data_IF_300341647355
#
_entry.id   IF_300341647355
#
_cell.length_a   1.000
_cell.length_b   1.000
_cell.length_c   1.000
_cell.angle_alpha   90.00
_cell.angle_beta   90.00
_cell.angle_gamma   90.00
#
_symmetry.space_group_name_H-M   'P 1'
#
loop_
_entity.id
_entity.type
_entity.pdbx_description
1 polymer ?
#
# COMPACT_ATOMS: atom_id res chain seq x y z
N UNK A 1 30.67 28.16 -30.54
CA UNK A 1 30.41 29.16 -29.08
C UNK A 1 30.64 28.71 -27.95
N UNK A 2 31.83 28.83 -26.77
CA UNK A 2 31.93 27.91 -25.87
C UNK A 2 30.98 28.67 -24.96
N UNK A 3 30.31 27.80 -23.99
CA UNK A 3 29.07 28.23 -22.94
C UNK A 3 29.39 29.20 -22.10
N UNK A 4 29.36 30.11 -21.36
CA UNK A 4 29.12 31.55 -20.51
C UNK A 4 29.61 31.11 -19.42
N UNK A 5 30.85 31.10 -19.16
CA UNK A 5 31.65 30.51 -17.74
C UNK A 5 30.91 31.46 -16.55
N UNK A 6 30.69 30.60 -15.50
CA UNK A 6 29.41 30.93 -15.19
C UNK A 6 30.21 31.93 -13.66
N UNK A 7 30.19 33.22 -13.70
CA UNK A 7 31.12 34.53 -12.97
C UNK A 7 30.65 33.94 -11.24
N UNK A 8 32.08 33.64 -10.50
CA UNK A 8 32.13 33.38 -9.28
C UNK A 8 31.47 34.28 -8.42
N UNK A 9 31.45 35.26 -8.96
CA UNK A 9 31.08 37.09 -8.16
C UNK A 9 29.41 36.84 -8.00
N UNK A 10 28.89 36.14 -8.65
CA UNK A 10 27.13 35.94 -9.10
C UNK A 10 27.45 34.96 -7.94
N UNK A 11 27.65 33.65 -8.41
CA UNK A 11 27.58 32.19 -7.75
C UNK A 11 27.83 32.47 -6.35
N UNK A 12 28.83 33.04 -5.81
CA UNK A 12 28.89 33.11 -4.07
C UNK A 12 28.07 33.69 -2.92
N UNK A 13 27.00 34.83 -3.19
CA UNK A 13 26.04 35.09 -2.78
C UNK A 13 25.01 33.83 -2.59
N UNK A 14 24.74 33.59 -4.11
CA UNK A 14 23.80 32.48 -3.86
C UNK A 14 23.93 31.41 -3.27
N UNK A 15 25.20 30.56 -3.28
CA UNK A 15 25.62 29.42 -2.47
C UNK A 15 25.19 30.06 -0.82
N UNK A 16 25.36 31.04 -0.51
CA UNK A 16 25.62 31.44 1.12
C UNK A 16 23.88 31.66 1.52
N UNK A 17 23.14 31.88 0.60
CA UNK A 17 21.78 31.65 0.53
C UNK A 17 21.09 30.57 0.64
N UNK A 18 22.08 29.49 -0.02
CA UNK A 18 21.46 28.03 -0.02
C UNK A 18 21.60 27.54 1.48
N UNK A 19 23.02 27.69 2.29
CA UNK A 19 23.39 27.07 2.90
C UNK A 19 22.83 27.98 4.34
N UNK A 20 22.20 29.31 4.26
CA UNK A 20 21.17 29.44 5.01
C UNK A 20 19.95 29.12 5.36
N UNK A 21 19.28 28.90 4.09
CA UNK A 21 18.01 28.08 3.91
C UNK A 21 18.57 26.61 4.66
N UNK A 22 19.41 26.12 4.23
CA UNK A 22 20.05 24.49 4.80
C UNK A 22 19.81 24.52 6.34
N UNK A 23 20.60 25.43 6.72
CA UNK A 23 20.11 25.27 8.64
C UNK A 23 19.19 26.02 8.60
N UNK A 24 18.31 26.42 8.10
CA UNK A 24 16.82 26.92 8.34
C UNK A 24 15.57 25.32 8.90
N UNK A 25 16.32 24.66 7.35
CA UNK A 25 15.37 23.12 7.20
C UNK A 25 16.20 22.08 8.10
N UNK A 26 17.51 21.72 7.98
CA UNK A 26 17.62 20.74 9.53
C UNK A 26 17.17 21.82 10.64
N UNK A 27 17.01 22.87 11.25
CA UNK A 27 15.99 23.70 12.39
C UNK A 27 14.72 22.68 12.32
N UNK A 28 13.82 23.01 11.05
CA UNK A 28 12.90 22.76 10.61
C UNK A 28 12.55 21.04 11.41
N UNK A 29 13.23 20.31 10.73
CA UNK A 29 13.30 19.34 10.30
C UNK A 29 13.35 18.70 12.21
N UNK A 30 14.65 19.30 13.10
CA UNK A 30 14.56 18.73 14.03
C UNK A 30 13.23 19.45 15.34
N UNK A 31 12.72 20.22 14.88
CA UNK A 31 11.69 20.32 15.80
C UNK A 31 10.58 19.85 15.27
N UNK A 32 10.13 19.35 14.16
CA UNK A 32 9.44 18.61 14.08
C UNK A 32 9.87 17.34 14.55
N UNK A 33 10.96 16.50 14.39
CA UNK A 33 11.39 15.17 15.07
C UNK A 33 10.75 15.49 16.50
N UNK A 34 11.17 16.72 17.41
CA UNK A 34 10.74 16.67 18.71
C UNK A 34 9.34 16.66 18.56
N UNK A 35 8.73 17.19 18.37
CA UNK A 35 6.73 17.05 18.39
C UNK A 35 6.48 15.40 18.00
N UNK A 36 7.35 15.26 17.02
CA UNK A 36 7.09 13.56 16.75
C UNK A 36 7.38 12.65 18.05
N UNK A 37 8.27 12.79 18.42
CA UNK A 37 8.70 12.03 19.69
C UNK A 37 7.82 12.48 20.96
N UNK A 38 7.22 13.72 21.22
CA UNK A 38 6.42 13.71 21.87
C UNK A 38 5.02 12.90 22.36
N UNK A 39 4.58 12.95 20.77
CA UNK A 39 3.10 12.35 20.05
C UNK A 39 3.38 10.40 20.55
N UNK A 40 4.73 10.13 20.23
CA UNK A 40 4.89 8.79 20.58
C UNK A 40 5.11 8.44 22.15
N UNK A 41 5.75 9.75 22.71
CA UNK A 41 5.64 9.60 24.47
C UNK A 41 4.00 9.47 24.77
N UNK A 42 3.19 10.03 24.39
CA UNK A 42 2.12 10.23 24.78
C UNK A 42 1.53 8.46 24.35
N UNK A 43 1.38 8.51 23.49
CA UNK A 43 0.77 6.86 22.79
C UNK A 43 1.12 5.64 23.25
N UNK A 44 2.55 5.77 24.06
CA UNK A 44 3.08 4.80 24.78
C UNK A 44 2.34 4.86 26.34
N UNK A 45 2.27 6.05 26.86
CA UNK A 45 1.63 6.35 27.95
C UNK A 45 0.34 5.88 28.03
N UNK A 46 -0.49 6.22 27.20
CA UNK A 46 -2.22 5.93 27.14
C UNK A 46 -2.50 4.75 26.82
N UNK A 47 -1.28 3.43 26.70
CA UNK A 47 -1.50 2.25 26.90
C UNK A 47 -2.67 1.74 25.48
N UNK A 48 -2.96 2.84 24.49
CA UNK A 48 -3.57 2.45 23.40
C UNK A 48 -3.05 1.44 22.59
N UNK A 49 -3.15 0.28 22.23
CA UNK A 49 -2.34 -0.31 22.18
C UNK A 49 -2.37 -0.17 20.19
N UNK A 50 -2.73 0.78 19.62
CA UNK A 50 -2.71 1.45 18.52
C UNK A 50 -0.93 1.37 18.50
N UNK A 51 -0.42 0.42 17.80
CA UNK A 51 1.32 0.24 17.40
C UNK A 51 1.29 1.39 16.04
N UNK A 52 1.77 2.62 16.50
CA UNK A 52 2.43 3.49 16.11
C UNK A 52 2.43 3.73 14.53
N UNK A 53 2.09 2.75 13.50
CA UNK A 53 1.58 3.08 12.24
C UNK A 53 0.29 3.34 11.99
N UNK A 54 0.27 4.73 11.22
CA UNK A 54 -1.53 4.72 10.38
C UNK A 54 -1.01 5.13 9.15
N UNK A 55 -1.24 4.21 8.36
CA UNK A 55 -1.00 5.11 7.03
C UNK A 55 -1.46 5.68 6.04
N UNK A 56 -3.16 5.77 6.47
CA UNK A 56 -4.13 6.44 6.21
C UNK A 56 -3.49 8.44 6.42
N UNK A 57 -3.29 7.93 7.81
CA UNK A 57 -2.53 9.34 8.22
C UNK A 57 -1.61 10.59 7.48
N UNK A 58 -0.37 9.42 7.37
CA UNK A 58 0.50 9.31 6.47
C UNK A 58 0.40 10.13 5.10
N UNK A 59 -1.03 9.26 4.15
CA UNK A 59 -1.00 9.23 2.74
C UNK A 59 -2.03 10.99 2.54
N UNK A 60 -3.25 11.06 3.93
CA UNK A 60 -3.55 12.25 4.05
C UNK A 60 -2.57 13.70 3.88
N UNK A 61 -1.93 13.38 5.11
CA UNK A 61 -0.45 14.50 5.23
C UNK A 61 0.23 14.57 3.74
N UNK A 62 0.59 13.20 2.96
CA UNK A 62 1.44 13.80 1.76
C UNK A 62 0.18 14.59 0.72
N UNK A 63 -0.58 14.66 0.42
CA UNK A 63 -1.87 14.62 -0.13
C UNK A 63 -1.66 16.08 0.02
N UNK A 64 -2.16 16.47 1.78
CA UNK A 64 -2.06 17.67 1.64
C UNK A 64 -0.84 18.75 1.31
N UNK A 65 0.01 18.61 1.83
CA UNK A 65 1.20 18.90 1.45
C UNK A 65 1.69 19.13 0.08
N UNK A 66 1.56 18.20 -1.06
CA UNK A 66 1.50 18.36 -2.34
C UNK A 66 -0.10 19.21 -2.48
N UNK A 67 -0.84 19.73 -2.28
CA UNK A 67 -2.14 20.19 -2.89
C UNK A 67 -1.58 21.89 -2.31
N UNK A 68 -0.91 22.19 -1.19
CA UNK A 68 -0.24 23.01 -0.97
C UNK A 68 1.16 23.99 -1.50
N UNK A 69 1.60 22.54 -2.17
CA UNK A 69 3.59 22.84 -2.67
C UNK A 69 3.12 23.89 -4.17
N UNK A 70 2.95 25.26 -4.23
CA UNK A 70 3.21 26.39 -5.09
C UNK A 70 4.73 25.99 -5.66
N UNK A 71 5.22 25.98 -5.23
CA UNK A 71 6.73 25.44 -5.61
C UNK A 71 7.33 24.77 -6.86
N UNK A 72 8.31 25.39 -7.34
CA UNK A 72 8.81 24.56 -8.31
C UNK A 72 8.76 23.11 -8.18
N UNK A 73 8.74 22.24 -6.84
CA UNK A 73 9.10 20.87 -6.69
C UNK A 73 8.11 20.26 -6.82
N UNK A 74 8.29 19.01 -7.59
CA UNK A 74 7.45 18.03 -8.06
C UNK A 74 7.04 17.39 -6.96
N UNK A 75 5.80 17.00 -7.31
CA UNK A 75 5.21 16.17 -6.44
C UNK A 75 5.59 14.59 -5.95
N UNK A 76 6.37 14.33 -7.10
CA UNK A 76 7.01 13.02 -6.81
C UNK A 76 8.49 13.19 -5.44
N UNK A 77 9.06 14.04 -6.00
CA UNK A 77 10.37 15.18 -4.91
C UNK A 77 9.82 14.75 -3.70
N UNK A 78 8.65 15.94 -3.51
CA UNK A 78 7.96 15.91 -2.44
C UNK A 78 8.06 14.62 -1.23
N UNK A 79 6.71 14.22 -2.44
CA UNK A 79 6.68 12.95 -1.59
C UNK A 79 7.72 12.20 -1.15
N UNK A 80 8.91 11.90 -2.20
CA UNK A 80 10.41 11.24 -1.38
C UNK A 80 10.75 11.45 -0.70
N UNK A 81 11.04 13.05 -0.52
CA UNK A 81 11.88 13.85 0.68
C UNK A 81 10.90 14.00 2.04
N UNK A 82 9.27 13.75 2.20
CA UNK A 82 8.88 13.53 3.02
C UNK A 82 8.97 12.33 3.77
N UNK A 83 8.97 11.23 2.59
CA UNK A 83 9.10 9.67 3.10
C UNK A 83 9.94 9.35 3.83
N UNK A 84 11.34 10.10 3.77
CA UNK A 84 12.34 9.43 4.59
C UNK A 84 12.26 10.69 6.04
N UNK A 85 11.14 11.99 5.72
CA UNK A 85 10.99 12.12 6.89
C UNK A 85 10.26 11.24 8.39
N UNK A 86 9.31 10.93 7.22
CA UNK A 86 8.91 10.02 8.13
C UNK A 86 9.25 8.98 8.95
N UNK A 87 10.31 7.92 7.95
CA UNK A 87 10.94 7.05 8.12
C UNK A 87 11.65 7.42 9.03
N UNK A 88 12.50 8.44 9.53
CA UNK A 88 13.46 9.22 10.66
C UNK A 88 12.78 9.49 12.20
N UNK A 89 11.51 10.14 11.31
CA UNK A 89 10.37 10.08 12.72
C UNK A 89 9.99 8.78 13.34
N UNK A 90 9.74 7.61 12.56
CA UNK A 90 8.96 6.03 13.03
C UNK A 90 10.60 5.72 13.94
N UNK A 91 11.65 5.45 13.24
CA UNK A 91 12.58 5.28 13.85
C UNK A 91 13.47 5.54 15.25
N UNK A 92 12.79 7.02 15.47
CA UNK A 92 12.75 7.35 16.91
C UNK A 92 11.37 7.41 17.62
N UNK A 93 10.24 7.13 17.27
CA UNK A 93 9.31 6.77 18.04
C UNK A 93 9.15 5.45 18.65
N UNK A 94 8.71 4.59 17.49
CA UNK A 94 8.63 3.08 17.62
C UNK A 94 9.09 2.59 15.99
N UNK A 95 9.99 1.90 15.87
CA UNK A 95 11.07 1.15 14.85
C UNK A 95 9.72 0.28 14.43
N UNK A 96 9.42 0.36 12.77
CA UNK A 96 8.56 -0.81 12.13
C UNK A 96 9.25 -2.09 12.04
N UNK A 97 9.23 -2.92 12.68
CA UNK A 97 9.77 -4.55 11.79
C UNK A 97 8.71 -5.02 10.81
N UNK A 98 9.35 -4.35 9.73
CA UNK A 98 8.42 -4.81 8.10
C UNK A 98 8.84 -6.18 7.86
N UNK A 99 8.13 -7.35 7.76
CA UNK A 99 8.42 -8.95 7.32
C UNK A 99 7.92 -8.69 5.96
N UNK A 100 8.78 -9.35 4.90
CA UNK A 100 8.46 -9.83 3.74
C UNK A 100 8.47 -11.68 3.33
N UNK A 101 8.17 -12.07 2.49
CA UNK A 101 8.14 -13.26 1.95
C UNK A 101 9.51 -13.06 1.01
N UNK A 102 10.61 -13.98 1.98
CA UNK A 102 11.88 -14.11 0.95
C UNK A 102 11.22 -15.48 0.07
N UNK A 103 11.31 -14.99 -1.48
CA UNK A 103 10.27 -16.10 -1.67
C UNK A 103 11.10 -17.36 -2.15
N UNK A 104 10.61 -18.83 -2.12
CA UNK A 104 11.28 -19.91 -1.15
C UNK A 104 11.22 -20.40 -3.49
N UNK A 105 10.80 -19.86 -4.17
CA UNK A 105 11.34 -20.04 -5.58
C UNK A 105 9.99 -21.16 -6.40
N UNK A 106 9.09 -21.30 -5.02
CA UNK A 106 8.16 -22.31 -5.61
C UNK A 106 6.58 -21.99 -5.90
N UNK A 107 6.01 -20.63 -5.26
CA UNK A 107 5.11 -20.08 -5.35
C UNK A 107 4.28 -18.80 -5.60
N UNK A 108 5.59 -18.39 -5.69
CA UNK A 108 5.11 -17.26 -6.06
C UNK A 108 5.68 -16.42 -7.24
N UNK A 109 5.32 -15.50 -8.08
CA UNK A 109 5.60 -14.82 -9.36
C UNK A 109 6.31 -13.54 -8.80
N UNK A 110 7.17 -13.49 -8.12
CA UNK A 110 7.63 -12.33 -7.40
C UNK A 110 8.68 -12.83 -6.85
N UNK A 111 10.13 -11.77 -7.73
CA UNK A 111 11.18 -12.28 -7.54
C UNK A 111 11.66 -11.80 -6.13
N UNK A 112 12.30 -12.47 -5.22
CA UNK A 112 12.79 -12.85 -3.90
C UNK A 112 13.13 -11.08 -3.76
N UNK A 113 13.47 -10.36 -4.17
CA UNK A 113 14.09 -9.02 -3.78
C UNK A 113 13.10 -7.36 -4.32
N UNK A 114 11.75 -7.99 -4.51
CA UNK A 114 10.24 -7.18 -5.33
C UNK A 114 9.72 -6.56 -4.11
N UNK A 115 9.78 -7.60 -2.73
CA UNK A 115 9.07 -7.15 -1.87
C UNK A 115 9.99 -5.75 -1.22
N UNK A 116 11.09 -6.31 -1.06
CA UNK A 116 11.73 -5.87 0.10
C UNK A 116 12.12 -4.02 -1.16
N UNK A 117 12.10 -3.93 -2.12
CA UNK A 117 12.18 -3.22 -3.07
C UNK A 117 10.69 -2.42 -2.70
N UNK A 118 10.12 -3.09 -2.85
CA UNK A 118 8.57 -2.44 -2.59
C UNK A 118 8.01 -1.72 -0.94
N UNK A 119 8.94 -2.07 -0.14
CA UNK A 119 8.72 -2.12 1.06
C UNK A 119 10.03 -0.59 1.39
N UNK A 120 11.38 -0.65 1.20
CA UNK A 120 11.85 0.36 0.88
C UNK A 120 11.53 2.08 0.09
N UNK A 121 10.83 1.75 -0.87
CA UNK A 121 10.51 2.64 -1.71
C UNK A 121 9.04 3.32 -0.66
N UNK A 122 8.17 2.52 -0.18
CA UNK A 122 7.01 3.42 0.69
C UNK A 122 7.80 3.91 2.10
N UNK A 123 8.56 2.96 3.01
CA UNK A 123 8.59 3.07 4.20
C UNK A 123 10.67 3.82 4.32
N UNK A 124 11.15 3.73 3.65
CA UNK A 124 12.57 4.29 3.89
C UNK A 124 13.40 3.37 4.25
N UNK A 125 14.53 3.55 4.49
CA UNK A 125 15.95 2.82 4.73
C UNK A 125 16.56 2.54 6.18
N UNK A 126 15.55 3.31 7.28
CA UNK A 126 15.91 3.32 8.71
C UNK A 126 15.26 2.40 9.38
N UNK A 127 13.84 1.82 8.71
CA UNK A 127 12.83 0.60 9.18
C UNK A 127 13.71 -0.55 9.09
N UNK A 128 12.85 -1.51 9.91
CA UNK A 128 13.78 -2.80 10.13
C UNK A 128 13.29 -4.02 9.26
N UNK A 129 13.47 -4.40 8.05
CA UNK A 129 13.27 -5.21 7.10
C UNK A 129 13.59 -6.62 7.93
N UNK A 130 12.88 -7.96 7.68
CA UNK A 130 12.87 -8.89 7.67
C UNK A 130 13.05 -9.65 6.92
N UNK A 131 13.08 -10.46 5.86
CA UNK A 131 13.03 -12.07 5.30
C UNK A 131 12.12 -12.56 6.00
N UNK A 132 11.23 -13.19 5.73
CA UNK A 132 10.84 -14.68 6.25
C UNK A 132 10.17 -15.28 5.15
N UNK A 133 10.87 -17.31 5.34
CA UNK A 133 10.84 -18.15 4.09
C UNK A 133 9.05 -18.27 3.76
N UNK A 134 8.42 -18.31 4.63
CA UNK A 134 6.91 -18.68 4.37
C UNK A 134 6.00 -18.08 4.43
N UNK A 135 4.85 -17.97 4.10
CA UNK A 135 3.23 -17.28 3.96
C UNK A 135 2.78 -17.22 5.61
N UNK A 136 2.63 -18.74 5.88
CA UNK A 136 2.29 -19.26 7.42
C UNK A 136 3.02 -18.50 8.63
N UNK A 137 4.07 -18.55 8.33
CA UNK A 137 5.62 -17.91 9.43
C UNK A 137 4.72 -16.66 9.31
N UNK A 138 4.87 -15.70 8.11
CA UNK A 138 4.91 -13.95 8.07
C UNK A 138 3.41 -14.04 9.04
N UNK A 139 2.56 -14.54 8.73
CA UNK A 139 0.92 -14.43 9.45
C UNK A 139 0.81 -14.82 10.55
N UNK A 140 1.42 -15.35 11.25
CA UNK A 140 1.51 -15.69 12.60
C UNK A 140 2.28 -14.85 13.88
N UNK A 141 3.70 -14.47 12.86
CA UNK A 141 4.80 -13.51 13.52
C UNK A 141 3.76 -12.07 13.46
N UNK A 142 3.21 -11.56 12.27
CA UNK A 142 2.49 -10.73 11.96
C UNK A 142 1.28 -10.45 13.59
N UNK A 143 0.77 -11.68 13.49
CA UNK A 143 -0.62 -11.67 14.65
C UNK A 143 -0.44 -11.53 15.78
N UNK A 144 1.32 -12.45 15.90
CA UNK A 144 1.42 -12.36 17.84
C UNK A 144 2.52 -10.91 17.60
N UNK A 145 2.59 -9.82 16.97
CA UNK A 145 3.17 -8.64 17.20
C UNK A 145 4.44 -8.43 16.87
N UNK A 146 5.39 -10.03 16.33
CA UNK A 146 6.71 -9.64 16.33
C UNK A 146 7.32 -8.88 15.09
N UNK A 147 6.14 -8.82 13.82
CA UNK A 147 6.21 -7.96 13.03
C UNK A 147 5.22 -7.24 13.05
N UNK A 148 5.33 -5.38 12.57
CA UNK A 148 4.58 -4.69 12.79
C UNK A 148 3.75 -4.71 11.65
N UNK A 149 4.50 -4.99 10.69
CA UNK A 149 3.69 -4.95 9.44
C UNK A 149 4.21 -6.23 8.55
N UNK A 150 3.52 -6.66 7.24
CA UNK A 150 3.90 -7.81 6.54
C UNK A 150 3.58 -7.42 4.84
N UNK A 151 4.14 -7.66 4.38
CA UNK A 151 3.90 -7.31 2.87
C UNK A 151 3.52 -8.45 2.28
N UNK A 152 2.69 -8.31 1.37
CA UNK A 152 1.55 -10.17 0.63
C UNK A 152 1.11 -9.28 -0.42
N UNK A 153 1.85 -10.53 -1.40
CA UNK A 153 1.22 -10.14 -3.01
C UNK A 153 -0.35 -10.72 -2.87
N UNK A 154 -1.16 -10.71 -4.28
CA UNK A 154 -2.58 -11.08 -4.40
C UNK A 154 -2.48 -12.61 -4.35
N UNK A 155 -1.62 -12.84 -4.84
CA UNK A 155 -1.85 -14.81 -4.54
C UNK A 155 -1.27 -15.40 -3.13
N UNK A 156 -0.06 -14.82 -2.71
CA UNK A 156 -0.17 -15.14 -1.10
C UNK A 156 -1.44 -15.06 -0.56
N UNK A 157 -1.86 -13.73 -0.51
CA UNK A 157 -3.16 -13.24 0.40
C UNK A 157 -4.24 -14.21 -0.16
N UNK A 158 -4.72 -14.69 -1.87
CA UNK A 158 -5.57 -15.59 -1.83
C UNK A 158 -5.38 -17.09 -1.34
N UNK A 159 -4.44 -17.31 -0.87
CA UNK A 159 -3.50 -18.68 -0.65
C UNK A 159 -3.99 -18.52 0.98
N UNK A 160 -3.76 -17.24 1.67
CA UNK A 160 -4.02 -17.41 2.88
C UNK A 160 -4.81 -16.47 3.49
N UNK A 161 -5.93 -16.22 2.81
CA UNK A 161 -7.24 -14.93 3.09
C UNK A 161 -7.90 -15.28 4.11
N UNK A 162 -8.01 -16.27 4.14
CA UNK A 162 -9.47 -17.37 5.68
C UNK A 162 -8.18 -16.65 6.90
N UNK A 163 -7.36 -17.11 6.35
CA UNK A 163 -6.44 -16.86 8.12
C UNK A 163 -6.38 -15.81 8.87
N UNK A 164 -6.11 -14.72 7.54
CA UNK A 164 -5.89 -13.44 7.96
C UNK A 164 -7.29 -12.63 8.24
N UNK A 165 -8.57 -13.03 7.86
CA UNK A 165 -9.56 -12.00 8.18
C UNK A 165 -10.19 -12.19 10.02
N UNK A 166 -9.03 -13.30 10.73
CA UNK A 166 -9.81 -13.26 11.88
C UNK A 166 -9.12 -12.00 12.93
N UNK A 167 -7.19 -12.05 12.61
CA UNK A 167 -6.74 -11.42 13.26
C UNK A 167 -5.90 -10.31 12.84
N UNK A 168 -6.32 -10.23 11.61
CA UNK A 168 -4.75 -9.43 10.76
C UNK A 168 -6.36 -8.40 9.58
N UNK A 169 -5.71 -7.36 9.15
CA UNK A 169 -6.59 -6.67 8.25
C UNK A 169 -5.31 -5.59 7.51
N UNK A 170 -6.00 -5.79 6.55
CA UNK A 170 -5.57 -4.79 5.46
C UNK A 170 -5.22 -3.45 5.39
N UNK A 171 -4.23 -2.83 5.96
CA UNK A 171 -4.24 -1.38 6.07
C UNK A 171 -3.72 -0.08 5.13
N UNK A 172 -3.17 -1.29 3.84
CA UNK A 172 -2.71 -0.01 2.68
C UNK A 172 -2.34 -1.11 1.37
N UNK A 173 -1.94 -0.60 0.73
CA UNK A 173 -1.22 -1.32 -0.41
C UNK A 173 0.02 -0.54 -1.08
N UNK A 174 0.92 -0.87 -1.83
CA UNK A 174 2.19 -0.29 -2.66
C UNK A 174 1.83 -1.10 -4.18
N UNK A 175 1.90 -0.11 -5.02
CA UNK A 175 1.92 -0.55 -6.11
C UNK A 175 3.74 -0.02 -6.38
N UNK A 176 3.91 -1.06 -7.24
CA UNK A 176 5.73 -0.64 -7.80
C UNK A 176 4.89 -0.37 -8.99
N UNK A 177 5.49 0.89 -9.31
CA UNK A 177 5.64 0.62 -11.25
C UNK A 177 6.84 0.50 -11.76
N UNK A 178 7.23 -0.74 -12.60
CA UNK A 178 8.40 -0.93 -13.61
C UNK A 178 9.15 0.01 -13.59
N UNK A 179 10.57 0.54 -12.92
CA UNK A 179 11.73 0.90 -13.24
C UNK A 179 11.28 1.00 -15.30
N UNK A 180 11.77 2.68 -15.41
CA UNK A 180 12.55 2.63 -16.63
C UNK A 180 13.64 1.93 -16.87
N UNK A 181 14.08 0.85 -17.70
CA UNK A 181 15.39 0.21 -17.88
C UNK A 181 16.27 1.39 -18.57
N UNK A 182 16.84 1.13 -17.38
CA UNK A 182 17.99 2.27 -17.43
C UNK A 182 19.04 1.42 -19.19
N UNK A 183 19.41 2.97 -19.97
CA UNK A 183 19.62 2.35 -21.18
C UNK A 183 19.78 1.14 -21.52
N UNK A 184 19.59 0.55 -22.80
CA UNK A 184 20.46 -0.36 -24.01
C UNK A 184 22.04 -0.04 -23.71
N UNK A 185 22.90 -1.15 -22.69
CA UNK A 185 23.80 -1.33 -23.50
C UNK A 185 23.33 -2.30 -25.15
N UNK A 186 24.28 -1.18 -26.31
CA UNK A 186 24.15 -1.93 -27.38
C UNK A 186 24.40 -3.62 -27.59
N UNK A 187 23.59 -4.03 -27.02
CA UNK A 187 23.79 -5.88 -27.34
C UNK A 187 22.54 -6.20 -28.62
N UNK A 188 22.53 -6.48 -29.23
CA UNK A 188 21.16 -7.13 -30.28
C UNK A 188 21.27 -8.52 -29.68
N UNK A 189 19.67 -8.17 -29.00
CA UNK A 189 19.16 -9.68 -28.49
C UNK A 189 17.45 -8.76 -29.08
N UNK A 190 16.72 -9.59 -29.64
CA UNK A 190 15.21 -9.38 -30.02
C UNK A 190 14.74 -9.27 -28.60
N UNK A 191 13.95 -8.74 -27.70
CA UNK A 191 13.91 -8.43 -26.89
C UNK A 191 12.13 -8.93 -27.45
N UNK A 192 11.95 -9.82 -27.15
CA UNK A 192 10.46 -10.05 -27.44
C UNK A 192 8.99 -8.85 -26.40
N UNK A 193 8.52 -8.18 -26.84
CA UNK A 193 7.31 -7.18 -26.92
C UNK A 193 5.99 -7.92 -26.15
N UNK A 194 6.43 -8.96 -25.76
CA UNK A 194 5.08 -9.52 -24.95
C UNK A 194 5.18 -10.28 -23.41
N UNK A 195 5.61 -9.30 -22.39
CA UNK A 195 5.42 -9.04 -21.27
C UNK A 195 5.08 -7.64 -20.33
N UNK A 196 3.82 -6.84 -20.88
CA UNK A 196 3.85 -5.86 -19.80
C UNK A 196 3.19 -6.55 -18.46
N UNK A 197 4.12 -7.14 -17.68
CA UNK A 197 3.78 -7.65 -16.56
C UNK A 197 3.02 -6.48 -15.95
N UNK A 198 1.88 -6.71 -15.72
CA UNK A 198 0.26 -5.74 -15.15
C UNK A 198 1.21 -5.33 -13.62
N UNK A 199 1.08 -4.42 -13.22
CA UNK A 199 1.73 -3.49 -11.79
C UNK A 199 0.76 -4.42 -10.75
N UNK A 200 1.53 -5.22 -9.68
CA UNK A 200 0.80 -6.04 -8.95
C UNK A 200 1.03 -5.50 -8.14
N UNK A 201 -0.03 -4.64 -7.14
CA UNK A 201 0.07 -4.37 -5.68
C UNK A 201 0.28 -5.52 -4.63
N UNK A 202 1.30 -5.08 -3.61
CA UNK A 202 1.86 -5.38 -2.70
C UNK A 202 0.73 -5.43 -1.46
N UNK A 203 0.00 -5.89 -0.93
CA UNK A 203 -0.85 -5.49 0.45
C UNK A 203 0.31 -5.34 1.58
N UNK A 204 -0.45 -4.33 2.45
CA UNK A 204 -0.03 -4.11 4.03
C UNK A 204 -0.81 -4.73 4.87
N UNK A 205 -0.05 -5.90 5.61
CA UNK A 205 -1.52 -6.39 6.88
C UNK A 205 -0.55 -6.20 7.69
N UNK A 206 -1.55 -5.63 9.06
CA UNK A 206 -1.04 -5.08 10.07
C UNK A 206 -1.84 -6.11 11.36
N UNK A 207 -1.84 -6.67 12.75
CA UNK A 207 -2.83 -6.94 13.68
C UNK A 207 -3.80 -6.26 13.98
N UNK A 208 -5.18 -6.55 13.84
CA UNK A 208 -6.30 -5.92 14.07
C UNK A 208 -6.63 -5.97 15.85
N UNK A 209 -6.08 -4.59 16.62
CA UNK A 209 -6.12 -4.32 17.65
C UNK A 209 -7.84 -4.08 17.97
N UNK A 210 -8.50 -3.54 17.12
CA UNK A 210 -10.03 -2.83 17.36
C UNK A 210 -10.77 -3.14 15.88
N UNK A 211 -12.26 -3.82 15.90
CA UNK A 211 -12.51 -3.08 14.64
C UNK A 211 -12.75 -1.83 14.31
N UNK A 212 -12.38 -1.33 13.14
CA UNK A 212 -12.69 -0.02 12.73
C UNK A 212 -14.04 0.71 13.36
N UNK A 213 -13.68 1.56 14.10
CA UNK A 213 -14.98 2.18 14.90
C UNK A 213 -15.24 2.88 13.92
N UNK A 214 -16.52 2.50 13.39
CA UNK A 214 -17.46 2.39 12.11
C UNK A 214 -17.12 3.93 11.16
N UNK A 215 -15.56 3.71 10.47
CA UNK A 215 -15.27 4.94 10.00
C UNK A 215 -16.04 5.31 8.86
N UNK A 216 -16.38 6.59 8.80
CA UNK A 216 -17.17 6.71 7.95
C UNK A 216 -16.37 6.70 6.59
N UNK A 217 -16.58 5.61 5.30
CA UNK A 217 -15.44 5.81 4.38
C UNK A 217 -15.26 7.03 3.47
N UNK A 218 -14.44 7.60 3.68
CA UNK A 218 -13.60 8.79 3.17
C UNK A 218 -13.63 8.43 1.80
N UNK A 219 -14.03 9.49 0.52
CA UNK A 219 -13.96 9.35 -0.96
C UNK A 219 -12.34 9.13 -1.11
N UNK A 220 -12.33 7.78 -1.81
CA UNK A 220 -10.92 7.95 -2.14
C UNK A 220 -10.33 6.50 -1.29
N UNK A 221 -11.45 5.41 -0.24
CA UNK A 221 -11.06 4.85 0.22
C UNK A 221 -11.10 3.50 -0.73
N UNK A 222 -10.27 2.27 -0.73
CA UNK A 222 -10.33 1.22 -1.16
C UNK A 222 -10.69 -0.13 -0.14
N UNK A 223 -11.65 -0.52 -0.48
CA UNK A 223 -12.28 -2.26 0.27
C UNK A 223 -11.65 -3.06 -0.54
N UNK A 224 -10.84 -3.81 -0.24
CA UNK A 224 -10.46 -5.21 -0.28
C UNK A 224 -11.07 -6.31 0.16
N UNK A 225 -11.88 -7.01 -0.51
CA UNK A 225 -12.88 -8.30 0.02
C UNK A 225 -12.48 -9.68 -0.81
N UNK A 226 -12.40 -10.56 -0.31
CA UNK A 226 -11.62 -12.01 -0.37
C UNK A 226 -13.37 -13.25 -0.29
N UNK A 227 -14.11 -13.35 -1.99
CA UNK A 227 -14.71 -14.23 -1.76
C UNK A 227 -14.16 -15.69 -1.96
N UNK A 228 -14.58 -16.42 -0.92
CA UNK A 228 -14.60 -18.22 -1.40
C UNK A 228 -15.47 -18.88 -1.51
N UNK A 229 -15.23 -20.21 -1.70
CA UNK A 229 -16.40 -20.95 -1.81
C UNK A 229 -17.47 -20.76 -3.26
N UNK A 230 -16.45 -20.13 -4.33
CA UNK A 230 -17.26 -19.53 -5.68
C UNK A 230 -17.66 -21.13 -5.98
N UNK A 231 -18.52 -21.64 -6.17
CA UNK A 231 -18.74 -23.28 -6.69
C UNK A 231 -18.69 -23.20 -8.29
N UNK A 232 -17.56 -24.85 -8.31
CA UNK A 232 -17.46 -25.27 -9.50
C UNK A 232 -18.27 -24.58 -11.21
N UNK A 233 -19.20 -23.99 -10.59
CA UNK A 233 -20.63 -23.94 -11.87
C UNK A 233 -19.78 -22.65 -12.13
N UNK A 234 -19.16 -22.26 -13.33
CA UNK A 234 -18.63 -21.52 -14.41
C UNK A 234 -19.02 -20.23 -13.70
N UNK A 235 -17.82 -19.53 -12.54
CA UNK A 235 -18.67 -18.07 -12.06
C UNK A 235 -18.28 -17.14 -13.15
N UNK A 236 -19.42 -16.54 -13.70
CA UNK A 236 -19.55 -15.65 -14.82
C UNK A 236 -18.78 -14.73 -14.35
N UNK A 237 -17.34 -15.33 -14.84
CA UNK A 237 -16.21 -13.79 -15.16
C UNK A 237 -16.90 -12.90 -15.76
N UNK A 238 -17.82 -12.69 -16.31
CA UNK A 238 -18.42 -12.19 -17.70
C UNK A 238 -19.25 -11.22 -16.49
N UNK A 239 -19.87 -11.57 -15.70
CA UNK A 239 -21.05 -10.99 -14.70
C UNK A 239 -20.12 -9.71 -13.49
N UNK A 240 -18.61 -11.17 -13.02
CA UNK A 240 -17.72 -10.20 -11.98
C UNK A 240 -17.41 -8.83 -12.65
N UNK A 241 -16.72 -9.24 -14.23
CA UNK A 241 -16.41 -8.04 -14.51
C UNK A 241 -16.97 -6.95 -14.96
N UNK A 242 -18.41 -7.23 -15.47
CA UNK A 242 -19.39 -6.57 -15.62
C UNK A 242 -19.40 -5.11 -14.23
N UNK A 243 -19.74 -6.18 -13.47
CA UNK A 243 -19.52 -5.53 -11.75
C UNK A 243 -18.95 -4.45 -11.62
N UNK A 244 -17.45 -5.31 -11.73
CA UNK A 244 -15.93 -4.72 -11.46
C UNK A 244 -16.06 -3.13 -12.02
N UNK A 245 -16.59 -2.88 -13.97
CA UNK A 245 -16.29 -2.08 -14.66
C UNK A 245 -17.32 -1.27 -13.95
N UNK A 246 -18.80 -1.60 -13.90
CA UNK A 246 -19.94 -0.17 -13.14
C UNK A 246 -19.71 0.30 -12.29
N UNK A 247 -18.63 0.01 -11.11
CA UNK A 247 -18.20 0.45 -9.89
C UNK A 247 -16.73 1.01 -9.91
N UNK A 248 -15.88 0.66 -10.45
CA UNK A 248 -14.60 1.40 -10.07
C UNK A 248 -13.72 0.22 -9.86
N UNK A 249 -14.35 -1.16 -9.86
CA UNK A 249 -13.57 -2.09 -9.14
C UNK A 249 -12.56 -3.18 -10.04
N UNK A 250 -11.25 -3.41 -9.34
CA UNK A 250 -10.50 -3.94 -9.89
C UNK A 250 -10.53 -5.71 -9.41
N UNK A 251 -11.10 -6.36 -10.66
CA UNK A 251 -10.51 -8.02 -9.96
C UNK A 251 -8.93 -8.25 -9.99
N UNK A 252 -8.49 -8.83 -9.08
CA UNK A 252 -7.12 -8.66 -8.80
C UNK A 252 -6.55 -9.86 -9.07
N UNK A 253 -7.01 -11.27 -8.46
CA UNK A 253 -6.80 -12.27 -9.00
C UNK A 253 -7.95 -13.41 -8.24
N UNK A 254 -8.53 -14.42 -9.63
CA UNK A 254 -9.47 -15.57 -9.63
C UNK A 254 -8.55 -16.55 -9.64
N UNK A 255 -8.80 -17.80 -8.59
CA UNK A 255 -8.33 -19.18 -8.87
C UNK A 255 -8.79 -19.90 -8.06
N UNK A 256 -8.93 -21.05 -8.09
CA UNK A 256 -9.60 -22.41 -7.20
C UNK A 256 -10.77 -22.06 -6.23
N UNK A 257 -11.81 -21.31 -7.01
CA UNK A 257 -13.11 -20.67 -6.70
C UNK A 257 -12.94 -19.80 -5.49
N UNK A 258 -11.80 -18.82 -5.40
CA UNK A 258 -12.06 -17.68 -4.64
C UNK A 258 -11.58 -16.77 -5.46
N UNK A 259 -11.50 -15.47 -5.02
CA UNK A 259 -11.50 -14.23 -5.66
C UNK A 259 -11.23 -13.02 -5.08
N UNK A 260 -9.98 -12.14 -5.37
CA UNK A 260 -9.90 -10.85 -4.73
C UNK A 260 -10.13 -9.96 -5.80
N UNK A 261 -10.85 -8.82 -4.93
CA UNK A 261 -11.59 -7.82 -5.68
C UNK A 261 -11.16 -5.96 -4.58
N UNK A 262 -10.68 -5.68 -5.54
CA UNK A 262 -10.84 -3.98 -4.67
C UNK A 262 -11.31 -3.14 -5.26
N UNK A 263 -12.16 -2.78 -4.36
CA UNK A 263 -13.47 -1.54 -4.95
C UNK A 263 -13.21 -0.47 -4.31
N UNK A 264 -12.74 0.89 -4.89
CA UNK A 264 -12.47 2.23 -4.87
C UNK A 264 -14.05 2.87 -4.77
N UNK A 265 -13.54 3.78 -3.42
CA UNK A 265 -15.14 4.11 -3.08
C UNK A 265 -14.96 5.68 -3.57
N UNK A 266 -15.88 5.82 -5.08
CA UNK A 266 -15.27 7.41 -5.74
C UNK A 266 -15.80 8.78 -5.32
N UNK A 267 -15.41 9.81 -5.60
CA UNK A 267 -15.49 10.90 -5.00
C UNK A 267 -16.45 12.02 -5.96
N UNK A 268 -17.40 11.59 -6.83
CA UNK A 268 -18.31 12.65 -7.89
C UNK A 268 -19.83 11.80 -7.13
N UNK A 269 -20.45 12.65 -6.56
CA UNK A 269 -21.96 12.83 -6.85
C UNK A 269 -23.19 11.94 -6.07
N UNK A 270 -22.66 10.67 -5.71
CA UNK A 270 -23.23 9.83 -4.84
C UNK A 270 -22.75 9.57 -3.63
N UNK A 271 -23.65 9.15 -2.42
CA UNK A 271 -23.00 8.98 -1.66
C UNK A 271 -22.85 8.02 -1.08
N UNK A 272 -21.45 7.62 -0.52
CA UNK A 272 -20.84 5.78 -1.08
C UNK A 272 -21.98 4.85 -0.84
N UNK A 273 -22.61 4.16 -0.94
CA UNK A 273 -23.63 3.24 -0.70
C UNK A 273 -22.78 2.60 0.49
N UNK A 274 -23.90 2.35 1.68
CA UNK A 274 -23.60 1.80 2.95
C UNK A 274 -22.47 0.37 2.73
N UNK A 275 -21.61 -0.31 3.49
CA UNK A 275 -21.18 -1.49 3.28
C UNK A 275 -21.88 -2.55 3.27
N UNK A 276 -22.86 -3.23 3.99
CA UNK A 276 -23.89 -3.89 3.71
C UNK A 276 -24.57 -3.90 2.44
N UNK A 277 -24.97 -3.00 1.57
CA UNK A 277 -25.43 -2.65 0.45
C UNK A 277 -24.57 -2.98 -0.78
N UNK A 278 -22.83 -2.72 -0.64
CA UNK A 278 -21.86 -2.95 -1.33
C UNK A 278 -21.69 -4.68 -1.15
N UNK A 279 -21.57 -5.39 0.16
CA UNK A 279 -21.32 -6.40 0.45
C UNK A 279 -22.64 -7.32 -0.71
N UNK A 280 -24.00 -7.25 -0.61
CA UNK A 280 -24.97 -7.71 -1.05
C UNK A 280 -25.06 -7.65 -2.45
N UNK A 281 -24.44 -6.01 -3.19
CA UNK A 281 -24.39 -6.45 -4.54
C UNK A 281 -23.16 -7.03 -5.24
N UNK A 282 -21.92 -7.47 -4.47
CA UNK A 282 -20.70 -8.00 -4.73
C UNK A 282 -21.42 -9.95 -4.58
N UNK A 283 -21.94 -10.20 -3.48
CA UNK A 283 -22.37 -11.44 -3.46
C UNK A 283 -23.25 -11.36 -4.79
N UNK A 284 -24.08 -10.86 -5.20
CA UNK A 284 -25.11 -10.90 -6.48
C UNK A 284 -24.22 -11.07 -7.86
N UNK A 285 -23.95 -10.46 -7.94
CA UNK A 285 -22.32 -10.65 -8.89
C UNK A 285 -21.68 -12.09 -9.02
N UNK A 286 -20.92 -12.48 -8.26
CA UNK A 286 -20.36 -13.41 -7.35
C UNK A 286 -21.22 -15.03 -8.00
N UNK A 287 -22.61 -14.61 -7.52
CA UNK A 287 -23.82 -16.13 -7.70
C UNK A 287 -24.45 -15.82 -8.93
N UNK A 288 -24.64 -14.78 -9.56
CA UNK A 288 -24.98 -14.58 -10.99
C UNK A 288 -26.85 -14.93 -10.68
N UNK A 289 -27.70 -15.17 -10.12
CA UNK A 289 -28.92 -15.20 -9.51
C UNK A 289 -29.50 -15.45 -7.51
N UNK A 290 -30.37 -14.53 -7.25
CA UNK A 290 -30.57 -14.51 -5.86
C UNK A 290 -30.77 -15.93 -5.19
N UNK A 291 -29.19 -16.25 -4.36
CA UNK A 291 -29.70 -17.32 -3.78
C UNK A 291 -30.87 -18.12 -2.91
N UNK A 292 -30.93 -19.50 -3.05
CA UNK A 292 -32.52 -19.90 -2.37
C UNK A 292 -31.32 -20.72 -1.17
N UNK A 293 -32.02 -19.85 0.20
CA UNK A 293 -31.72 -19.83 1.40
C UNK A 293 -31.36 -21.10 1.76
N UNK A 294 -31.15 -22.14 1.39
CA UNK A 294 -30.59 -23.49 2.00
C UNK A 294 -29.69 -24.52 1.55
N UNK A 295 -28.52 -23.96 0.97
CA UNK A 295 -27.46 -24.68 0.72
C UNK A 295 -26.61 -24.25 1.48
N UNK A 296 -25.54 -25.30 1.92
CA UNK A 296 -24.52 -24.71 2.71
C UNK A 296 -22.79 -24.51 1.90
N UNK A 297 -23.50 -24.40 0.77
CA UNK A 297 -22.21 -23.83 -0.25
C UNK A 297 -22.62 -22.33 -0.93
N UNK A 298 -23.25 -21.51 0.01
CA UNK A 298 -23.44 -20.01 -0.52
C UNK A 298 -21.75 -19.53 -0.32
N UNK A 299 -21.86 -18.48 -1.40
CA UNK A 299 -20.26 -17.96 -1.49
C UNK A 299 -20.32 -17.04 -0.26
N UNK A 300 -19.01 -16.83 -0.02
CA UNK A 300 -18.63 -16.39 2.07
C UNK A 300 -17.31 -15.03 1.17
N UNK A 301 -18.17 -13.59 1.70
CA UNK A 301 -17.24 -12.73 1.19
C UNK A 301 -16.52 -12.44 2.77
N UNK A 302 -15.45 -11.90 2.62
CA UNK A 302 -15.19 -11.41 3.37
C UNK A 302 -14.37 -10.07 3.22
N UNK A 303 -14.46 -8.75 4.18
CA UNK A 303 -13.91 -7.78 4.09
C UNK A 303 -12.56 -7.93 4.66
N UNK A 304 -10.95 -7.66 4.06
CA UNK A 304 -10.31 -8.17 4.08
C UNK A 304 -9.37 -6.58 4.75
N UNK A 305 -9.91 -5.53 4.47
CA UNK A 305 -9.25 -3.87 5.05
C UNK A 305 -10.18 -3.11 3.98
N UNK A 306 -9.94 -2.08 4.95
CA UNK A 306 -10.66 -0.96 4.14
C UNK A 306 -9.03 0.18 4.39
N UNK A 307 -8.67 0.98 3.66
CA UNK A 307 -7.13 1.71 3.51
C UNK A 307 -7.75 2.78 2.37
N UNK A 308 -6.61 3.96 2.74
CA UNK A 308 -6.63 4.93 1.15
C UNK A 308 -5.74 4.63 0.29
N UNK A 309 -5.79 4.56 -1.18
CA UNK A 309 -5.26 4.27 -2.18
C UNK A 309 -3.75 4.85 -2.18
N UNK A 310 -2.13 4.29 -2.25
CA UNK A 310 -1.27 5.24 -2.23
C UNK A 310 -1.35 5.51 -4.05
N UNK A 311 -0.58 6.27 -4.23
CA UNK A 311 0.29 6.80 -5.54
C UNK A 311 1.41 5.64 -6.06
N UNK A 312 0.79 5.36 -7.14
CA UNK A 312 1.63 4.03 -7.31
C UNK A 312 3.69 4.81 -6.98
N UNK A 313 4.29 4.32 -6.40
CA UNK A 313 5.76 4.15 -5.86
C UNK A 313 6.68 3.72 -7.19
N UNK A 314 7.36 4.52 -7.80
CA UNK A 314 8.35 4.64 -8.49
C UNK A 314 10.13 4.23 -7.54
N UNK A 315 10.67 3.05 -8.03
CA UNK A 315 11.67 2.60 -7.39
C UNK A 315 12.53 3.42 -7.42
N UNK A 316 13.43 4.06 -6.41
CA UNK A 316 14.51 5.20 -7.30
C UNK A 316 15.93 4.55 -7.86
#
# INVERSE_FOLDING_TARGET
MPAPSANPAVLTPLRKEIETLDRRIVALLNKRLEVSTRIGAMKREQKTHNHSFDANREESLLRLLIGENPGPLSAASLRAIYREIFSSSRARQSPLTIGYLDGDGTHDECDHHTPLLAACSRFGVEEHYRAVPRPQALIRETASGRLTLSLFCPESLLASGEAIAKDLYVCGEIVLSPAIPLGKGKGKGKADAKTQKAELPFFLLTRRESEPASTALLPGTRLLFLATRLGQAKTSTAKLAAWCRARRARLLIQKNGAALVSLEIGTKGAAPAPLPQLEESLRAALVGSPLSSKKSNAPRLLLLGAYLAEETVTPA
#
